data_IF_705688751887
#
_entry.id   IF_705688751887
#
_cell.length_a   1.000
_cell.length_b   1.000
_cell.length_c   1.000
_cell.angle_alpha   90.00
_cell.angle_beta   90.00
_cell.angle_gamma   90.00
#
_symmetry.space_group_name_H-M   'P 1'
#
loop_
_entity.id
_entity.type
_entity.pdbx_description
1 polymer ?
#
# COMPACT_ATOMS: atom_id res chain seq x y z
N UNK A 1 32.82 23.91 21.88
CA UNK A 1 31.61 24.43 20.75
C UNK A 1 30.62 23.71 21.38
N UNK A 2 29.11 24.38 20.87
CA UNK A 2 28.26 23.78 21.05
C UNK A 2 27.79 22.88 19.69
N UNK A 3 27.41 21.66 19.71
CA UNK A 3 27.15 20.95 18.88
C UNK A 3 25.89 21.02 18.61
N UNK A 4 25.22 22.00 18.18
CA UNK A 4 23.65 21.78 17.68
C UNK A 4 23.54 21.00 16.68
N UNK A 5 22.70 20.16 16.35
CA UNK A 5 22.29 19.11 15.68
C UNK A 5 21.78 19.87 14.87
N UNK A 6 22.22 19.12 13.85
CA UNK A 6 21.85 19.49 12.14
C UNK A 6 20.19 19.36 12.09
N UNK A 7 19.52 20.23 10.95
CA UNK A 7 17.93 20.52 11.00
C UNK A 7 17.43 19.23 10.65
N UNK A 8 16.32 18.50 10.80
CA UNK A 8 15.91 17.95 10.13
C UNK A 8 14.79 18.16 9.34
N UNK A 9 15.10 18.12 7.68
CA UNK A 9 14.22 18.87 7.00
C UNK A 9 13.63 17.69 6.19
N UNK A 10 12.83 18.18 5.25
CA UNK A 10 11.79 17.09 4.09
C UNK A 10 12.52 17.65 3.16
N UNK A 11 13.18 17.15 1.74
CA UNK A 11 12.90 17.82 0.67
C UNK A 11 12.07 17.75 -0.28
N UNK A 12 12.05 18.45 -1.37
CA UNK A 12 11.56 17.61 -2.70
C UNK A 12 11.85 16.44 -2.92
N UNK A 13 12.83 16.46 -2.94
CA UNK A 13 13.48 14.70 -3.71
C UNK A 13 13.41 13.80 -2.66
N UNK A 14 12.94 14.18 -1.56
CA UNK A 14 12.57 13.06 -0.84
C UNK A 14 10.99 13.16 -0.24
N UNK A 15 9.85 14.10 -1.16
CA UNK A 15 8.78 13.76 -1.58
C UNK A 15 8.50 13.08 -3.15
N UNK A 16 9.33 13.60 -3.56
CA UNK A 16 9.51 12.64 -4.95
C UNK A 16 9.66 11.28 -4.74
N UNK A 17 10.80 11.25 -4.14
CA UNK A 17 10.94 9.74 -3.51
C UNK A 17 9.54 8.76 -3.06
N UNK A 18 9.03 9.24 -2.17
CA UNK A 18 7.62 8.78 -1.71
C UNK A 18 6.66 8.45 -2.45
N UNK A 19 6.22 9.96 -3.68
CA UNK A 19 5.25 9.55 -4.57
C UNK A 19 5.64 8.60 -5.62
N UNK A 20 7.14 8.53 -5.95
CA UNK A 20 7.33 7.12 -6.61
C UNK A 20 7.41 5.86 -5.96
N UNK A 21 7.55 6.02 -4.64
CA UNK A 21 7.50 4.62 -3.74
C UNK A 21 6.21 3.82 -3.96
N UNK A 22 5.24 4.91 -3.42
CA UNK A 22 3.97 4.65 -3.32
C UNK A 22 2.95 4.11 -4.77
N UNK A 23 3.60 5.52 -5.71
CA UNK A 23 2.87 4.82 -7.01
C UNK A 23 3.24 3.12 -7.33
N UNK A 24 4.73 3.20 -7.19
CA UNK A 24 5.10 1.28 -7.33
C UNK A 24 4.09 0.73 -6.83
N UNK A 25 3.70 0.78 -5.66
CA UNK A 25 2.74 -0.15 -4.69
C UNK A 25 1.34 -0.24 -5.04
N UNK A 26 0.51 0.92 -5.14
CA UNK A 26 -1.17 1.39 -5.88
C UNK A 26 -0.83 0.91 -7.01
N UNK A 27 -0.06 0.85 -8.14
CA UNK A 27 0.21 0.57 -9.86
C UNK A 27 0.05 -1.22 -9.46
N UNK A 28 0.94 -1.73 -8.44
CA UNK A 28 1.37 -3.08 -8.73
C UNK A 28 -0.09 -3.65 -7.93
N UNK A 29 -1.29 -2.93 -7.10
CA UNK A 29 -2.30 -3.15 -6.46
C UNK A 29 -3.69 -3.64 -7.48
N UNK A 30 -2.99 -2.57 -8.46
CA UNK A 30 -4.22 -2.00 -9.94
C UNK A 30 -4.23 -3.30 -10.40
N UNK A 31 -2.45 -3.48 -10.90
CA UNK A 31 -2.12 -4.89 -11.72
C UNK A 31 -2.72 -6.33 -11.68
N UNK A 32 -2.43 -6.65 -9.96
CA UNK A 32 -2.71 -7.54 -9.55
C UNK A 32 -4.51 -7.82 -9.02
N UNK A 33 -5.06 -6.83 -9.29
CA UNK A 33 -6.39 -6.79 -9.63
C UNK A 33 -6.90 -7.13 -11.01
N UNK A 34 -6.46 -6.36 -11.51
CA UNK A 34 -7.01 -6.80 -12.79
C UNK A 34 -6.74 -7.83 -13.72
N UNK A 35 -5.78 -8.67 -13.25
CA UNK A 35 -4.95 -10.32 -13.30
C UNK A 35 -6.35 -11.00 -12.78
N UNK A 36 -6.42 -11.00 -11.34
CA UNK A 36 -7.76 -11.25 -10.67
C UNK A 36 -8.93 -11.30 -11.06
N UNK A 37 -9.45 -10.34 -12.25
CA UNK A 37 -10.19 -9.72 -12.71
C UNK A 37 -11.41 -9.36 -11.44
N UNK A 38 -10.91 -8.45 -10.75
CA UNK A 38 -11.84 -8.05 -9.37
C UNK A 38 -11.68 -6.55 -9.42
N UNK A 39 -12.52 -5.56 -8.66
CA UNK A 39 -12.72 -4.52 -8.33
C UNK A 39 -12.42 -4.01 -7.00
N UNK A 40 -11.80 -2.99 -6.76
CA UNK A 40 -11.83 -2.42 -5.39
C UNK A 40 -12.54 -2.81 -4.22
N UNK A 41 -14.18 -2.58 -4.50
CA UNK A 41 -15.14 -2.92 -3.72
C UNK A 41 -15.17 -4.38 -3.72
N UNK A 42 -14.49 -5.17 -4.28
CA UNK A 42 -14.48 -6.79 -3.74
C UNK A 42 -13.44 -6.97 -3.37
N UNK A 43 -12.60 -6.07 -2.54
CA UNK A 43 -11.47 -6.40 -1.90
C UNK A 43 -12.45 -6.48 -0.46
N UNK A 44 -12.03 -7.91 0.74
CA UNK A 44 -13.42 -7.33 1.55
C UNK A 44 -12.05 -7.10 3.14
N UNK A 45 -10.87 -7.34 2.51
CA UNK A 45 -9.87 -6.73 3.60
C UNK A 45 -8.20 -6.38 3.24
N UNK A 46 -7.46 -5.72 3.32
CA UNK A 46 -6.21 -5.30 3.11
C UNK A 46 -5.00 -5.52 4.28
N UNK A 47 -3.87 -6.64 4.46
CA UNK A 47 -3.33 -6.79 5.61
C UNK A 47 -2.02 -6.33 5.45
N UNK A 48 -1.73 -5.50 6.02
CA UNK A 48 -0.08 -4.73 6.17
C UNK A 48 0.52 -5.79 7.03
N UNK A 49 1.74 -5.75 6.25
CA UNK A 49 3.05 -6.92 7.18
C UNK A 49 4.27 -5.85 6.97
N UNK A 50 5.02 -6.51 7.78
CA UNK A 50 6.42 -5.91 8.32
C UNK A 50 6.56 -4.90 8.92
N UNK A 51 8.03 -4.25 9.32
CA UNK A 51 8.26 -3.01 10.04
C UNK A 51 7.19 -1.66 9.84
N UNK A 52 7.28 -1.62 8.36
CA UNK A 52 5.86 -0.61 7.93
C UNK A 52 4.73 -0.61 8.14
N UNK A 53 3.81 -2.06 8.27
CA UNK A 53 3.31 -2.46 8.50
C UNK A 53 2.92 -2.47 10.12
N UNK A 54 3.66 -1.95 11.26
CA UNK A 54 3.53 -2.11 12.23
C UNK A 54 2.92 -0.49 12.76
N UNK A 55 3.48 0.48 11.79
CA UNK A 55 3.23 1.68 12.51
C UNK A 55 2.68 2.62 11.30
N UNK A 56 2.13 1.84 10.26
CA UNK A 56 1.67 2.52 8.91
C UNK A 56 -0.15 3.21 9.74
N UNK A 57 -0.08 4.14 9.66
CA UNK A 57 -1.39 5.39 9.30
C UNK A 57 -2.35 4.79 8.08
N UNK A 58 -3.35 4.19 8.54
CA UNK A 58 -3.99 3.79 7.67
C UNK A 58 -4.94 4.85 7.22
N UNK A 59 -5.40 5.64 7.56
CA UNK A 59 -5.50 6.70 7.10
C UNK A 59 -5.17 7.82 6.16
N UNK A 60 -3.76 7.91 6.55
CA UNK A 60 -2.75 8.96 5.68
C UNK A 60 -2.06 7.40 4.47
N UNK A 61 -1.92 6.51 4.52
CA UNK A 61 -1.73 5.31 3.25
C UNK A 61 -3.16 5.78 2.37
N UNK A 62 -3.93 5.63 2.43
CA UNK A 62 -5.12 6.07 1.82
C UNK A 62 -4.99 7.60 1.22
N UNK A 63 -5.01 8.55 2.09
CA UNK A 63 -4.89 9.65 1.57
C UNK A 63 -3.78 9.95 0.01
N UNK A 64 -2.51 9.38 0.65
CA UNK A 64 -1.66 9.77 -0.20
C UNK A 64 -1.46 8.58 -1.51
N UNK A 65 -2.50 7.79 -1.14
CA UNK A 65 -3.08 7.15 -2.72
C UNK A 65 -1.63 5.58 -2.63
N UNK A 66 -1.22 5.34 -1.37
CA UNK A 66 -0.99 3.73 -1.34
C UNK A 66 -1.46 3.03 -1.19
N UNK A 67 -2.17 2.71 -1.38
CA UNK A 67 -3.00 1.50 -1.43
C UNK A 67 -4.94 2.00 -1.83
N UNK A 68 -5.59 0.85 -3.13
CA UNK A 68 -6.76 1.23 -3.24
C UNK A 68 -7.42 1.53 -1.93
N UNK A 69 -8.67 2.86 -2.49
CA UNK A 69 -9.21 2.94 -1.70
C UNK A 69 -10.35 2.15 -0.74
N UNK A 70 -10.60 1.98 0.11
CA UNK A 70 -11.68 0.72 1.06
C UNK A 70 -12.26 1.32 2.10
N UNK A 71 -13.03 0.55 2.98
CA UNK A 71 -13.15 1.18 4.16
C UNK A 71 -11.92 0.56 5.53
N UNK A 72 -12.06 2.06 5.81
CA UNK A 72 -10.72 1.89 7.00
C UNK A 72 -10.42 0.85 7.79
N UNK A 73 -11.96 0.33 8.56
CA UNK A 73 -11.76 -0.89 8.73
C UNK A 73 -11.55 -2.24 8.85
N UNK A 74 -11.45 -2.40 7.59
CA UNK A 74 -10.77 -3.73 6.49
C UNK A 74 -9.55 -3.38 6.55
N UNK A 75 -8.64 -2.38 6.93
CA UNK A 75 -7.28 -2.75 6.67
C UNK A 75 -6.55 -2.96 8.03
N UNK A 76 -5.52 -4.34 8.19
CA UNK A 76 -5.49 -4.86 9.40
C UNK A 76 -3.65 -4.99 9.42
N UNK A 77 -3.44 -3.94 10.28
CA UNK A 77 -1.86 -4.73 10.57
C UNK A 77 -1.88 -6.22 11.46
N UNK A 78 -1.05 -6.35 10.77
CA UNK A 78 -0.60 -8.27 11.44
C UNK A 78 0.68 -8.42 11.53
N UNK A 79 1.59 -7.22 12.02
CA UNK A 79 2.94 -6.91 12.30
C UNK A 79 4.31 -7.77 11.60
N UNK A 80 4.95 -8.16 11.77
CA UNK A 80 6.28 -9.19 10.65
C UNK A 80 5.67 -10.40 10.30
N UNK A 81 4.66 -10.48 9.47
CA UNK A 81 4.51 -11.91 8.95
C UNK A 81 5.39 -12.95 8.62
N UNK A 82 6.64 -12.30 8.14
CA UNK A 82 7.73 -13.36 8.39
C UNK A 82 8.25 -14.01 9.05
N UNK A 83 8.66 -13.17 10.38
CA UNK A 83 9.11 -13.48 11.41
C UNK A 83 7.70 -14.70 12.63
N UNK A 84 6.58 -13.84 12.58
CA UNK A 84 5.08 -14.34 12.52
C UNK A 84 5.33 -16.03 12.27
N UNK A 85 5.60 -16.21 10.67
CA UNK A 85 5.51 -17.39 9.87
C UNK A 85 6.48 -18.39 9.86
N UNK A 86 7.62 -17.97 10.43
CA UNK A 86 8.87 -18.68 11.02
C UNK A 86 8.81 -19.36 12.00
N UNK A 87 8.62 -18.71 13.00
CA UNK A 87 8.16 -18.71 14.40
C UNK A 87 6.85 -19.86 14.11
N UNK A 88 5.53 -20.11 13.59
CA UNK A 88 4.71 -21.30 13.40
C UNK A 88 5.31 -22.46 12.74
N UNK A 89 6.18 -21.88 11.55
CA UNK A 89 7.07 -23.26 11.22
C UNK A 89 7.65 -24.16 11.88
N UNK A 90 8.77 -23.47 13.03
CA UNK A 90 9.89 -23.58 13.56
C UNK A 90 8.76 -25.00 15.24
N UNK A 91 7.94 -24.53 15.27
CA UNK A 91 7.01 -25.38 16.27
C UNK A 91 6.00 -26.16 16.04
N UNK A 92 5.83 -26.11 14.75
CA UNK A 92 4.76 -26.82 14.29
C UNK A 92 4.27 -27.58 13.02
N UNK A 93 4.65 -28.94 13.06
CA UNK A 93 5.52 -29.05 11.89
C UNK A 93 4.03 -29.86 10.66
N UNK A 94 2.93 -29.27 11.32
CA UNK A 94 1.37 -29.27 10.06
C UNK A 94 1.01 -28.39 9.73
N UNK A 95 1.67 -27.38 10.60
CA UNK A 95 1.49 -25.85 9.95
C UNK A 95 2.23 -25.52 9.12
N UNK A 96 3.64 -26.10 9.22
CA UNK A 96 4.50 -26.04 7.97
C UNK A 96 4.37 -26.61 6.69
N UNK A 97 4.02 -28.08 6.89
CA UNK A 97 3.21 -28.41 5.41
C UNK A 97 2.17 -27.49 5.07
N UNK A 98 1.04 -26.81 5.48
CA UNK A 98 0.33 -25.99 5.21
C UNK A 98 1.04 -24.88 4.53
N UNK A 99 2.36 -24.69 4.80
CA UNK A 99 2.64 -23.55 4.67
C UNK A 99 3.09 -23.77 3.51
N UNK A 100 3.70 -25.02 3.20
CA UNK A 100 4.55 -25.40 1.74
C UNK A 100 3.53 -25.42 0.76
N UNK A 101 2.43 -26.16 1.16
CA UNK A 101 1.04 -26.05 0.27
C UNK A 101 0.85 -25.05 -0.28
N UNK A 102 0.49 -23.94 1.07
CA UNK A 102 0.20 -22.60 0.10
C UNK A 102 1.12 -21.71 -0.95
N UNK A 103 2.36 -21.93 -0.40
CA UNK A 103 3.53 -21.63 -1.09
C UNK A 103 3.56 -22.43 -2.96
N UNK A 104 2.93 -23.66 -3.09
CA UNK A 104 2.71 -24.32 -4.27
C UNK A 104 2.01 -24.23 -4.85
N UNK A 105 1.21 -22.56 -4.21
CA UNK A 105 -0.60 -22.51 -4.87
C UNK A 105 -0.18 -21.38 -5.33
N UNK A 106 0.77 -20.38 -4.87
CA UNK A 106 0.90 -18.69 -5.12
C UNK A 106 1.37 -18.81 -6.66
N UNK A 107 0.74 -17.81 -7.21
CA UNK A 107 0.84 -17.64 -8.58
C UNK A 107 2.29 -16.22 -9.12
N UNK A 108 3.09 -16.48 -9.75
CA UNK A 108 3.72 -15.34 -9.54
C UNK A 108 3.51 -14.23 -10.36
N UNK A 109 3.10 -12.88 -10.58
CA UNK A 109 2.96 -12.27 -11.83
C UNK A 109 3.89 -11.19 -12.31
N UNK A 110 4.80 -11.18 -13.68
CA UNK A 110 5.76 -9.73 -13.60
C UNK A 110 5.05 -9.01 -13.96
N UNK A 111 4.65 -7.84 -13.13
CA UNK A 111 4.46 -6.92 -13.28
C UNK A 111 5.38 -5.83 -14.44
N UNK A 112 6.37 -5.54 -14.74
CA UNK A 112 7.08 -5.43 -15.93
C UNK A 112 6.80 -5.93 -17.03
N UNK A 113 5.84 -7.25 -17.56
CA UNK A 113 5.34 -7.63 -18.25
C UNK A 113 3.99 -7.31 -18.86
N UNK A 114 3.13 -6.71 -18.20
CA UNK A 114 1.86 -6.34 -18.32
C UNK A 114 2.09 -5.06 -18.86
N UNK A 115 1.60 -4.68 -19.77
CA UNK A 115 1.63 -3.39 -20.78
C UNK A 115 0.86 -2.71 -20.33
N UNK A 116 -0.29 -2.93 -19.31
CA UNK A 116 -0.63 -1.54 -18.32
C UNK A 116 0.01 -0.86 -17.30
N UNK A 117 0.72 -1.65 -16.63
CA UNK A 117 1.67 -1.51 -15.32
C UNK A 117 1.70 0.05 -15.68
N UNK A 118 3.15 0.55 -16.09
CA UNK A 118 3.59 1.60 -16.45
C UNK A 118 2.50 2.86 -16.52
N UNK A 119 1.24 2.66 -17.48
CA UNK A 119 0.15 3.36 -17.15
C UNK A 119 -0.01 3.91 -15.89
N UNK A 120 -0.75 2.71 -15.14
CA UNK A 120 -1.27 3.00 -13.78
C UNK A 120 0.02 3.11 -13.22
N UNK A 121 1.14 2.86 -12.82
CA UNK A 121 2.35 4.10 -12.19
C UNK A 121 2.36 5.04 -12.43
N UNK A 122 2.02 5.58 -13.61
CA UNK A 122 2.18 7.00 -14.52
C UNK A 122 0.80 7.78 -13.74
N UNK A 123 -0.31 7.03 -13.60
CA UNK A 123 -1.27 7.39 -13.12
C UNK A 123 -1.70 7.59 -11.33
N UNK A 124 -0.57 7.04 -11.17
CA UNK A 124 -0.54 6.79 -9.70
C UNK A 124 0.75 7.78 -9.17
N UNK A 125 1.53 8.21 -10.47
CA UNK A 125 2.34 8.88 -9.76
C UNK A 125 2.04 10.19 -9.16
N UNK A 126 1.14 10.85 -8.85
CA UNK A 126 0.17 11.95 -8.12
C UNK A 126 -0.55 12.07 -6.55
N UNK A 127 -0.78 12.63 -6.07
CA UNK A 127 -1.20 12.45 -4.43
C UNK A 127 -2.72 13.23 -4.49
N UNK A 128 -3.99 12.02 -4.32
CA UNK A 128 -3.64 10.57 -4.31
C UNK A 128 -3.46 9.85 -5.59
N UNK A 129 -3.39 10.31 -6.99
CA UNK A 129 -3.76 9.57 -8.10
C UNK A 129 -4.40 10.77 -9.09
N UNK A 130 -3.70 10.51 -10.41
CA UNK A 130 -4.98 11.72 -11.31
C UNK A 130 -5.91 11.35 -11.14
N UNK A 131 -6.65 10.62 -10.81
CA UNK A 131 -8.16 10.03 -11.27
C UNK A 131 -9.04 10.17 -10.28
N UNK A 132 -9.43 11.01 -9.45
CA UNK A 132 -9.69 11.19 -7.68
C UNK A 132 -10.93 10.45 -7.94
N UNK A 133 -11.66 10.12 -8.66
CA UNK A 133 -12.84 8.85 -8.49
C UNK A 133 -12.58 7.69 -8.12
N UNK A 134 -11.35 7.44 -8.17
CA UNK A 134 -11.01 5.92 -7.41
C UNK A 134 -10.55 6.31 -5.73
N UNK A 135 -10.72 7.63 -5.25
CA UNK A 135 -10.28 7.83 -3.85
C UNK A 135 -11.36 8.83 -3.60
N UNK A 136 -12.88 8.63 -3.51
CA UNK A 136 -13.86 9.22 -3.22
C UNK A 136 -14.32 9.91 -1.89
N UNK A 137 -13.34 9.02 -0.75
CA UNK A 137 -13.37 9.60 0.62
C UNK A 137 -12.38 10.32 1.10
N UNK A 138 -11.22 10.75 0.13
CA UNK A 138 -10.28 11.40 -0.12
C UNK A 138 -10.77 12.76 -0.79
N UNK A 139 -11.50 12.58 -1.96
CA UNK A 139 -12.22 14.02 -2.75
C UNK A 139 -12.99 14.59 -1.59
N UNK A 140 -13.66 13.70 -0.78
CA UNK A 140 -14.84 14.00 -0.33
C UNK A 140 -14.09 15.29 1.26
N UNK A 141 -12.83 14.76 1.61
CA UNK A 141 -11.93 15.44 2.42
C UNK A 141 -10.97 16.68 2.23
N UNK A 142 -10.61 16.72 0.93
CA UNK A 142 -10.40 17.83 0.02
C UNK A 142 -11.71 18.89 -0.03
N UNK A 143 -12.28 18.28 -0.50
CA UNK A 143 -13.85 19.80 -1.02
C UNK A 143 -14.11 19.99 0.74
N UNK A 144 -14.06 19.42 1.37
CA UNK A 144 -14.55 19.94 2.87
C UNK A 144 -13.04 21.16 3.40
N UNK A 145 -11.94 20.60 3.55
CA UNK A 145 -10.87 21.62 3.46
C UNK A 145 -10.73 22.68 2.55
N UNK A 146 -11.42 22.91 1.41
CA UNK A 146 -11.59 24.07 0.07
C UNK A 146 -12.37 24.85 0.31
N UNK A 147 -13.35 24.50 1.10
CA UNK A 147 -14.64 24.90 1.82
C UNK A 147 -14.52 26.17 2.88
N UNK A 148 -13.41 25.37 4.03
CA UNK A 148 -13.09 25.76 5.28
C UNK A 148 -12.20 27.23 4.71
N UNK A 149 -12.01 27.35 3.67
CA UNK A 149 -10.49 27.98 2.94
C UNK A 149 -11.12 29.28 2.09
N UNK A 150 -12.72 29.43 1.86
CA UNK A 150 -13.42 30.52 1.17
C UNK A 150 -13.98 30.90 2.39
#
# INVERSE_FOLDING_TARGET
>A
ARHTDPDIVITENDIKNLIMSKASVHAACVTLMKQAGISCHEITTIYFSGAFGNYINKKNATIIGLIPEIEIERIVNIGNGAVTGANIALINRRMRKSLDDIACRIAYIELNAESSFMDDYTSSSFLPHTDLTLFPMVQKLLDTCRIARG
#
